data_IF_438491783157
#
_entry.id   IF_438491783157
#
_cell.length_a   1.000
_cell.length_b   1.000
_cell.length_c   1.000
_cell.angle_alpha   90.00
_cell.angle_beta   90.00
_cell.angle_gamma   90.00
#
_symmetry.space_group_name_H-M   'P 1'
#
loop_
_entity.id
_entity.type
_entity.pdbx_description
1 polymer ?
#
# COMPACT_ATOMS: atom_id res chain seq x y z
N UNK A 1 24.36 40.93 26.21
CA UNK A 1 24.28 39.42 27.14
C UNK A 1 23.89 38.46 25.95
N UNK A 2 24.53 38.00 25.20
CA UNK A 2 24.11 37.18 24.19
C UNK A 2 25.21 36.85 23.05
N UNK A 3 26.36 36.59 23.48
CA UNK A 3 27.34 36.51 22.68
C UNK A 3 28.68 35.61 23.00
N UNK A 4 28.57 34.81 24.60
CA UNK A 4 29.82 33.63 25.17
C UNK A 4 29.22 32.35 24.51
N UNK A 5 28.50 31.89 24.16
CA UNK A 5 28.18 30.49 23.62
C UNK A 5 29.31 29.53 22.20
N UNK A 6 29.79 30.52 21.99
CA UNK A 6 31.01 30.08 20.69
C UNK A 6 32.50 30.18 20.88
N UNK A 7 33.14 30.74 21.74
CA UNK A 7 33.86 30.81 21.97
C UNK A 7 34.84 29.72 23.05
N UNK A 8 34.00 28.74 22.90
CA UNK A 8 34.14 27.37 23.71
C UNK A 8 35.81 26.65 23.13
N UNK A 9 36.79 26.64 24.31
CA UNK A 9 38.24 26.56 22.85
C UNK A 9 38.46 24.96 22.55
N UNK A 10 37.03 24.32 23.50
CA UNK A 10 37.30 22.43 23.39
C UNK A 10 36.63 22.04 22.19
N UNK A 11 36.04 22.79 21.47
CA UNK A 11 34.91 22.60 20.30
C UNK A 11 35.87 23.20 19.30
N UNK A 12 37.07 23.54 19.40
CA UNK A 12 37.96 24.39 18.34
C UNK A 12 39.25 23.18 17.80
N UNK A 13 39.17 21.62 18.54
CA UNK A 13 40.54 20.40 18.20
C UNK A 13 40.13 19.95 17.93
N UNK A 14 38.69 19.29 17.64
CA UNK A 14 38.41 18.21 16.49
C UNK A 14 38.65 18.44 15.28
N UNK A 15 39.76 17.62 15.31
CA UNK A 15 40.57 16.95 14.03
C UNK A 15 39.58 16.61 12.83
N UNK A 16 39.47 17.38 11.55
CA UNK A 16 37.94 16.56 10.70
C UNK A 16 37.81 15.16 10.35
N UNK A 17 39.23 14.35 10.53
CA UNK A 17 39.07 12.60 10.75
C UNK A 17 38.34 12.23 11.89
N UNK A 18 38.13 12.71 12.75
CA UNK A 18 37.00 12.30 13.52
C UNK A 18 35.73 12.57 13.67
N UNK A 19 35.03 13.74 13.46
CA UNK A 19 34.31 14.11 12.87
C UNK A 19 33.93 13.45 11.66
N UNK A 20 34.28 12.75 10.49
CA UNK A 20 33.81 11.78 9.68
C UNK A 20 33.75 10.66 10.13
N UNK A 21 34.88 9.95 11.36
CA UNK A 21 34.47 8.69 12.11
C UNK A 21 33.00 8.74 12.67
N UNK A 22 32.58 9.50 13.37
CA UNK A 22 31.45 9.64 14.00
C UNK A 22 30.24 9.89 13.43
N UNK A 23 30.71 10.47 11.72
CA UNK A 23 28.94 10.13 11.19
C UNK A 23 29.39 9.61 10.33
N UNK A 24 29.81 8.02 10.15
CA UNK A 24 29.32 7.35 9.73
C UNK A 24 28.61 6.00 10.35
N UNK A 25 29.05 5.73 12.12
CA UNK A 25 28.22 5.00 12.68
C UNK A 25 26.98 5.96 12.95
N UNK A 26 26.59 7.11 13.12
CA UNK A 26 25.38 8.17 12.57
C UNK A 26 24.54 7.59 11.48
N UNK A 27 25.43 7.85 10.36
CA UNK A 27 24.12 7.32 9.27
C UNK A 27 24.05 6.16 9.02
N UNK A 28 24.68 5.08 9.53
CA UNK A 28 24.20 3.51 9.71
C UNK A 28 22.77 3.46 10.61
N UNK A 29 23.22 4.26 11.28
CA UNK A 29 22.56 3.87 12.70
C UNK A 29 20.79 4.22 12.22
N UNK A 30 20.69 5.59 11.22
CA UNK A 30 19.37 6.56 10.97
C UNK A 30 19.18 5.39 9.48
N UNK A 31 20.12 4.86 8.71
CA UNK A 31 19.66 3.64 7.91
C UNK A 31 19.10 2.55 8.03
N UNK A 32 19.49 2.02 9.64
CA UNK A 32 18.94 0.92 10.47
C UNK A 32 17.64 1.26 10.73
N UNK A 33 16.92 2.73 11.53
CA UNK A 33 16.02 3.29 11.65
C UNK A 33 15.09 3.55 10.63
N UNK A 34 15.09 3.85 9.19
CA UNK A 34 14.57 3.83 7.95
C UNK A 34 14.49 2.81 7.78
N UNK A 35 14.86 1.48 7.80
CA UNK A 35 14.80 0.30 7.44
C UNK A 35 13.64 -0.79 7.88
N UNK A 36 12.67 -0.32 9.22
CA UNK A 36 11.68 -0.75 9.80
C UNK A 36 10.29 -0.15 9.54
N UNK A 37 9.38 -0.88 9.54
CA UNK A 37 7.73 -0.69 9.67
C UNK A 37 6.80 -1.90 10.38
N UNK A 38 5.79 -1.20 10.60
CA UNK A 38 5.05 -1.81 11.72
C UNK A 38 3.69 -1.93 10.76
N UNK A 39 3.73 -3.09 10.59
CA UNK A 39 1.89 -3.63 9.67
C UNK A 39 1.35 -3.94 11.07
N UNK A 40 -0.29 -3.36 10.67
CA UNK A 40 -1.26 -3.08 11.74
C UNK A 40 -1.96 -4.55 11.90
N UNK A 41 -2.54 -4.93 12.93
CA UNK A 41 -3.11 -6.33 13.28
C UNK A 41 -4.21 -6.57 12.22
N UNK A 42 -4.66 -5.87 11.82
CA UNK A 42 -5.80 -6.06 10.97
C UNK A 42 -5.20 -5.96 9.54
N UNK A 43 -4.08 -5.84 9.13
CA UNK A 43 -3.70 -6.13 7.87
C UNK A 43 -2.45 -7.10 7.68
N UNK A 44 -2.15 -7.39 6.04
CA UNK A 44 -1.26 -8.30 5.75
C UNK A 44 -0.24 -7.51 4.96
N UNK A 45 1.05 -7.69 5.17
CA UNK A 45 2.14 -7.06 4.31
C UNK A 45 2.33 -8.44 3.56
N UNK A 46 2.75 -7.57 1.87
CA UNK A 46 3.17 -8.51 1.20
C UNK A 46 4.59 -7.29 0.77
N UNK A 47 5.79 -8.18 0.78
CA UNK A 47 7.18 -7.77 0.33
C UNK A 47 7.16 -7.95 -0.97
N UNK A 48 7.70 -6.99 -1.25
CA UNK A 48 8.14 -7.06 -3.02
C UNK A 48 8.90 -6.53 -2.97
N UNK A 49 10.54 -7.18 -3.97
CA UNK A 49 11.65 -6.64 -4.33
C UNK A 49 11.02 -6.47 -5.65
N UNK A 50 11.54 -5.07 -5.72
CA UNK A 50 11.66 -3.98 -6.62
C UNK A 50 12.82 -4.29 -7.87
N UNK A 51 14.00 -4.90 -7.73
CA UNK A 51 14.59 -5.25 -9.14
C UNK A 51 14.53 -7.04 -8.65
N UNK A 52 14.29 -7.58 -9.53
CA UNK A 52 13.89 -9.37 -9.41
C UNK A 52 14.85 -9.57 -10.62
N UNK A 53 16.07 -10.63 -11.09
CA UNK A 53 15.91 -10.79 -12.14
C UNK A 53 15.31 -12.04 -12.22
N UNK A 54 14.89 -12.80 -11.40
CA UNK A 54 14.28 -13.84 -11.22
C UNK A 54 12.81 -14.28 -12.10
N UNK A 55 12.49 -14.61 -12.93
CA UNK A 55 11.27 -14.24 -13.72
C UNK A 55 10.85 -15.46 -12.53
N UNK A 56 10.53 -15.77 -11.33
CA UNK A 56 9.93 -16.91 -10.57
C UNK A 56 8.18 -16.34 -10.92
N UNK A 57 7.52 -17.36 -10.62
CA UNK A 57 5.88 -17.79 -10.92
C UNK A 57 5.06 -16.43 -10.53
N UNK A 58 5.97 -15.63 -9.15
CA UNK A 58 5.34 -14.50 -8.20
C UNK A 58 6.00 -13.42 -8.88
N UNK A 59 7.35 -13.06 -10.03
CA UNK A 59 7.48 -11.77 -10.15
C UNK A 59 7.74 -10.86 -8.86
N UNK A 60 8.65 -11.23 -8.60
CA UNK A 60 8.99 -10.43 -7.56
C UNK A 60 8.98 -10.31 -6.00
N UNK A 61 7.51 -11.58 -5.93
CA UNK A 61 6.66 -11.37 -4.57
C UNK A 61 7.75 -12.35 -3.49
N UNK A 62 8.02 -11.60 -2.52
CA UNK A 62 8.82 -12.94 -1.49
C UNK A 62 8.32 -13.40 -0.59
N UNK A 63 6.71 -12.86 -0.51
CA UNK A 63 5.64 -13.34 0.42
C UNK A 63 5.01 -12.27 1.18
N UNK A 64 3.97 -13.02 2.38
CA UNK A 64 3.82 -12.39 3.27
C UNK A 64 4.27 -12.06 4.78
N UNK A 65 4.16 -10.82 5.24
CA UNK A 65 4.32 -10.51 6.59
C UNK A 65 3.56 -9.44 7.35
N UNK A 66 3.92 -9.96 8.71
CA UNK A 66 2.98 -9.34 10.26
C UNK A 66 3.56 -8.82 10.88
N UNK A 67 2.96 -8.02 11.61
CA UNK A 67 4.11 -7.11 12.42
C UNK A 67 5.49 -6.32 12.40
N UNK A 68 6.18 -5.94 13.30
CA UNK A 68 7.03 -5.44 12.98
C UNK A 68 8.26 -6.22 11.95
N UNK A 69 8.62 -5.71 10.61
CA UNK A 69 9.26 -6.07 9.72
C UNK A 69 10.59 -5.25 9.48
N UNK A 70 11.46 -5.94 9.56
CA UNK A 70 12.99 -5.23 8.92
C UNK A 70 12.67 -5.12 7.44
N UNK A 71 13.05 -4.63 6.19
CA UNK A 71 13.29 -4.20 5.01
C UNK A 71 14.40 -3.59 4.83
N UNK A 72 14.68 -3.93 3.35
CA UNK A 72 15.49 -2.65 2.77
C UNK A 72 14.71 -2.02 2.00
N UNK A 73 14.44 -0.47 2.28
CA UNK A 73 13.58 0.51 1.27
C UNK A 73 14.47 0.56 0.04
N UNK A 74 15.27 0.25 -0.04
CA UNK A 74 15.82 0.55 -1.38
C UNK A 74 15.70 -0.77 -2.36
N UNK A 75 15.47 -1.70 -1.59
CA UNK A 75 15.45 -3.14 -3.03
C UNK A 75 14.35 -3.30 -3.06
N UNK A 76 13.34 -3.13 -1.78
CA UNK A 76 12.08 -3.76 -1.59
C UNK A 76 11.18 -2.56 -1.22
N UNK A 77 10.08 -3.01 -1.55
CA UNK A 77 8.54 -2.53 -0.83
C UNK A 77 7.89 -3.50 -0.34
N UNK A 78 6.72 -2.99 0.73
CA UNK A 78 5.78 -3.64 1.45
C UNK A 78 4.44 -3.01 0.96
N UNK A 79 3.69 -4.09 0.60
CA UNK A 79 2.28 -3.25 0.18
C UNK A 79 1.24 -3.70 1.48
N UNK A 80 0.63 -3.32 1.69
CA UNK A 80 -0.18 -3.46 3.12
C UNK A 80 -1.67 -3.58 2.86
N UNK A 81 -2.40 -4.74 2.64
CA UNK A 81 -3.62 -5.30 2.56
C UNK A 81 -4.85 -5.43 3.74
N UNK A 82 -5.48 -4.45 4.29
CA UNK A 82 -6.55 -4.82 5.22
C UNK A 82 -6.93 -6.15 4.82
N UNK A 83 -7.57 -6.90 5.97
CA UNK A 83 -7.70 -8.63 6.18
C UNK A 83 -9.50 -8.07 6.90
N UNK A 84 -9.94 -6.89 7.69
CA UNK A 84 -10.95 -6.96 8.15
C UNK A 84 -12.08 -6.69 7.08
N UNK A 85 -13.32 -6.90 7.64
CA UNK A 85 -14.42 -6.04 6.58
C UNK A 85 -14.24 -4.83 6.03
N UNK A 86 -14.41 -4.55 5.07
CA UNK A 86 -14.47 -3.61 4.72
C UNK A 86 -16.00 -2.70 3.43
N UNK A 87 -15.69 -1.63 3.80
CA UNK A 87 -17.31 -1.30 3.01
C UNK A 87 -16.50 -0.11 1.86
N UNK A 88 -17.51 -0.23 1.00
CA UNK A 88 -17.37 0.95 -0.06
C UNK A 88 -18.54 1.13 -0.44
N UNK A 89 -18.80 2.74 -0.59
CA UNK A 89 -19.87 3.36 -1.42
C UNK A 89 -19.01 3.67 -2.31
N UNK A 90 -19.86 3.89 -3.59
CA UNK A 90 -19.45 3.72 -5.32
C UNK A 90 -20.92 5.25 -5.06
N UNK A 91 -20.28 6.32 -5.94
CA UNK A 91 -20.87 7.49 -7.37
C UNK A 91 -22.16 6.82 -7.36
N UNK A 92 -23.26 7.58 -7.17
CA UNK A 92 -24.56 7.14 -7.89
C UNK A 92 -23.96 6.92 -9.53
N UNK A 93 -24.87 5.76 -10.48
CA UNK A 93 -24.70 5.99 -11.46
C UNK A 93 -26.08 5.39 -11.97
N UNK A 94 -26.34 6.48 -13.96
CA UNK A 94 -27.46 5.28 -14.26
C UNK A 94 -27.40 4.52 -15.13
N UNK A 95 -28.81 3.37 -14.73
CA UNK A 95 -29.05 2.25 -15.67
C UNK A 95 -30.51 2.09 -16.44
N UNK A 96 -29.79 1.88 -17.61
CA UNK A 96 -31.28 1.41 -18.50
C UNK A 96 -31.98 0.08 -18.46
N UNK A 97 -33.26 -0.03 -17.97
CA UNK A 97 -33.80 -1.11 -18.07
C UNK A 97 -34.23 -1.26 -19.63
N UNK A 98 -34.45 -2.55 -19.70
CA UNK A 98 -35.08 -3.37 -20.85
C UNK A 98 -36.19 -2.47 -21.65
N UNK A 99 -36.76 -1.97 -21.09
CA UNK A 99 -37.99 -1.12 -21.80
C UNK A 99 -37.94 0.84 -21.84
N UNK A 100 -36.31 1.06 -21.80
CA UNK A 100 -35.61 2.04 -21.82
C UNK A 100 -35.98 3.09 -20.81
N UNK A 101 -36.20 2.50 -19.44
CA UNK A 101 -36.79 3.53 -17.82
C UNK A 101 -35.13 3.67 -17.71
N UNK A 102 -34.67 4.98 -17.53
CA UNK A 102 -33.77 4.86 -16.56
C UNK A 102 -33.90 4.75 -14.86
N UNK A 103 -32.98 4.50 -14.35
CA UNK A 103 -32.59 4.02 -12.71
C UNK A 103 -31.68 4.67 -12.38
N UNK A 104 -31.68 5.39 -11.07
CA UNK A 104 -30.55 5.35 -10.41
C UNK A 104 -29.84 4.67 -9.40
N UNK A 105 -29.03 4.10 -9.30
CA UNK A 105 -28.32 3.34 -8.31
C UNK A 105 -27.25 3.75 -7.36
N UNK A 106 -27.30 3.43 -6.26
CA UNK A 106 -26.30 3.92 -5.09
C UNK A 106 -25.90 2.64 -4.53
N UNK A 107 -24.32 1.97 -5.47
CA UNK A 107 -23.51 0.51 -4.98
C UNK A 107 -22.76 1.42 -3.92
N UNK A 108 -23.34 -0.06 -2.91
CA UNK A 108 -22.52 -0.30 -2.01
C UNK A 108 -22.31 -1.42 -1.66
N UNK A 109 -20.61 -1.82 -1.33
CA UNK A 109 -20.44 -3.19 -1.50
C UNK A 109 -19.82 -3.58 0.05
N UNK A 110 -19.90 -4.63 0.69
CA UNK A 110 -19.13 -4.94 1.81
C UNK A 110 -18.10 -6.15 1.06
N UNK A 111 -16.56 -6.32 1.79
CA UNK A 111 -16.28 -7.27 1.40
C UNK A 111 -14.56 -7.41 2.00
N UNK A 112 -14.40 -8.97 2.25
CA UNK A 112 -12.81 -9.19 3.00
C UNK A 112 -12.11 -9.56 1.98
N UNK A 113 -10.43 -9.32 2.53
CA UNK A 113 -9.21 -10.28 1.85
C UNK A 113 -9.32 -11.16 2.67
N UNK A 114 -9.26 -12.48 1.65
CA UNK A 114 -8.66 -13.37 2.46
C UNK A 114 -6.82 -13.52 2.33
N UNK A 115 -6.78 -13.59 4.02
CA UNK A 115 -5.06 -13.17 3.80
C UNK A 115 -4.28 -14.16 2.89
N UNK A 116 -4.76 -15.46 2.84
CA UNK A 116 -4.05 -16.64 1.86
C UNK A 116 -3.93 -16.29 0.46
N UNK A 117 -4.92 -15.58 0.38
CA UNK A 117 -5.16 -14.69 -1.39
C UNK A 117 -4.57 -14.00 -1.43
N UNK A 118 -4.25 -13.00 -0.91
CA UNK A 118 -3.45 -12.16 -0.40
C UNK A 118 -2.23 -11.51 -1.77
N UNK A 119 -1.21 -12.32 -1.64
CA UNK A 119 -0.48 -12.57 -2.70
C UNK A 119 -0.50 -12.56 -4.08
N UNK A 120 -1.97 -13.54 -4.41
CA UNK A 120 -2.34 -13.91 -5.59
C UNK A 120 -2.84 -12.47 -6.35
N UNK A 121 -3.84 -11.78 -5.79
CA UNK A 121 -4.06 -10.73 -6.05
C UNK A 121 -3.26 -9.45 -5.89
N UNK A 122 -2.18 -9.53 -5.17
CA UNK A 122 -1.17 -8.84 -5.70
C UNK A 122 -0.12 -8.70 -6.48
N UNK A 123 -0.50 -9.89 -7.26
CA UNK A 123 0.39 -10.88 -8.37
C UNK A 123 0.06 -10.58 -9.63
N UNK A 124 -1.57 -10.58 -9.39
CA UNK A 124 -2.43 -10.37 -10.47
C UNK A 124 -2.73 -8.83 -10.81
N UNK A 125 -2.64 -7.76 -10.01
CA UNK A 125 -2.94 -6.61 -9.92
C UNK A 125 -1.76 -5.63 -9.81
N UNK A 126 -0.72 -6.07 -9.39
CA UNK A 126 0.37 -4.58 -8.95
C UNK A 126 -0.08 -3.78 -8.35
N UNK A 127 -1.12 -3.65 -7.68
CA UNK A 127 -1.87 -2.42 -7.08
C UNK A 127 -1.81 -2.07 -5.72
N UNK A 128 -2.10 -1.32 -5.22
CA UNK A 128 -2.62 -1.38 -3.50
C UNK A 128 -4.36 -1.55 -3.64
N UNK A 129 -4.74 -1.43 -2.66
CA UNK A 129 -6.25 -2.38 -2.60
C UNK A 129 -6.70 -1.41 -3.00
N UNK A 130 -7.01 0.21 -2.61
CA UNK A 130 -7.81 1.25 -3.30
C UNK A 130 -7.67 1.54 -4.34
N UNK A 131 -6.70 1.19 -5.06
CA UNK A 131 -6.26 1.59 -6.25
C UNK A 131 -7.21 0.31 -7.34
N UNK A 132 -7.05 -1.11 -6.51
CA UNK A 132 -7.98 -2.02 -6.92
C UNK A 132 -9.35 -2.19 -6.62
N UNK A 133 -9.91 -1.10 -5.84
CA UNK A 133 -11.25 -0.61 -5.37
C UNK A 133 -11.51 0.00 -6.41
N UNK A 134 -10.99 1.44 -6.62
CA UNK A 134 -11.74 2.47 -7.58
C UNK A 134 -11.65 2.06 -8.58
N UNK A 135 -10.68 1.09 -9.58
CA UNK A 135 -10.72 0.89 -10.83
C UNK A 135 -11.51 -0.43 -11.08
N UNK A 136 -10.81 -1.74 -10.69
CA UNK A 136 -11.67 -2.85 -11.11
C UNK A 136 -12.94 -3.11 -10.87
N UNK A 137 -12.39 -3.25 -9.35
CA UNK A 137 -14.17 -3.59 -8.67
C UNK A 137 -15.31 -2.45 -8.79
N UNK A 138 -14.63 -1.44 -8.90
CA UNK A 138 -16.08 -0.23 -9.81
C UNK A 138 -16.47 -0.45 -11.18
N UNK A 139 -15.59 -1.02 -11.91
CA UNK A 139 -15.71 -1.58 -13.13
C UNK A 139 -16.91 -2.71 -13.38
N UNK A 140 -16.27 -3.63 -12.80
CA UNK A 140 -16.89 -5.04 -12.38
C UNK A 140 -18.65 -4.75 -11.71
N UNK A 141 -18.52 -3.43 -10.75
CA UNK A 141 -20.35 -3.40 -10.08
C UNK A 141 -20.80 -2.71 -11.20
N UNK A 142 -20.42 -1.89 -11.80
CA UNK A 142 -21.36 -1.56 -13.23
C UNK A 142 -21.80 -1.91 -14.22
N UNK A 143 -20.67 -3.02 -14.65
CA UNK A 143 -21.11 -4.39 -15.50
C UNK A 143 -22.33 -4.93 -15.19
N UNK A 144 -22.03 -5.42 -13.50
CA UNK A 144 -22.66 -6.39 -12.91
C UNK A 144 -24.69 -5.69 -12.84
N UNK A 145 -24.36 -4.32 -12.60
CA UNK A 145 -25.89 -3.99 -12.22
C UNK A 145 -26.52 -3.16 -13.61
N UNK A 146 -25.78 -2.87 -14.34
CA UNK A 146 -26.01 -2.99 -16.57
C UNK A 146 -26.65 -4.02 -16.88
N UNK A 147 -26.25 -5.22 -16.76
CA UNK A 147 -26.54 -6.52 -16.94
C UNK A 147 -27.59 -7.22 -16.80
N UNK A 148 -27.59 -6.93 -15.02
CA UNK A 148 -28.93 -7.00 -14.11
C UNK A 148 -30.30 -6.43 -14.74
N UNK A 149 -30.04 -4.79 -15.12
CA UNK A 149 -31.03 -4.09 -15.46
C UNK A 149 -31.31 -4.20 -16.79
N UNK A 150 -30.46 -4.77 -17.76
CA UNK A 150 -30.87 -4.86 -19.31
C UNK A 150 -31.77 -6.36 -19.55
N UNK A 151 -31.77 -6.78 -18.06
CA UNK A 151 -32.80 -8.31 -18.19
C UNK A 151 -34.61 -8.19 -17.68
N UNK A 152 -34.31 -7.04 -16.89
CA UNK A 152 -35.53 -6.94 -16.32
C UNK A 152 -36.18 -5.33 -16.80
N UNK A 153 -37.86 -5.30 -16.77
CA UNK A 153 -38.39 -4.47 -17.15
C UNK A 153 -39.02 -3.44 -15.84
N UNK A 154 -39.23 -2.25 -15.67
CA UNK A 154 -39.16 -1.82 -14.99
C UNK A 154 -40.72 -1.88 -14.03
N UNK A 155 -41.34 -3.19 -14.65
CA UNK A 155 -42.84 -3.29 -13.77
C UNK A 155 -42.98 -4.67 -12.97
#
# INVERSE_FOLDING_TARGET
MQMDLLDNPKIKQIKPRYLLLALIPAVLLLIAFISCTTIDSGSVGIRFKKWSSDASQYGGVLGTCKGWVWYNPITQKIFEYPIYVQRKTYEPFRVNAKDASEFTMDPTIAYRLDPDKATAVFTKYRKTLGEIEDGYIRTCIYEAYRTCANQYTSD
#
